data_IF_367955335500
#
_entry.id   IF_367955335500
#
_cell.length_a   1.000
_cell.length_b   1.000
_cell.length_c   1.000
_cell.angle_alpha   90.00
_cell.angle_beta   90.00
_cell.angle_gamma   90.00
#
_symmetry.space_group_name_H-M   'P 1'
#
loop_
_entity.id
_entity.type
_entity.pdbx_description
1 polymer ?
#
# COMPACT_ATOMS: atom_id res chain seq x y z
N UNK A 1 -55.02 15.77 0.61
CA UNK A 1 -54.46 14.94 0.52
C UNK A 1 -53.51 14.29 -0.26
N UNK A 2 -52.20 14.10 0.38
CA UNK A 2 -50.60 13.41 -0.37
C UNK A 2 -50.34 11.76 0.15
N UNK A 3 -50.87 11.26 -1.11
CA UNK A 3 -50.46 9.90 -1.09
C UNK A 3 -48.79 10.21 -1.23
N UNK A 4 -48.11 9.77 -0.46
CA UNK A 4 -46.26 9.78 -0.33
C UNK A 4 -45.82 7.74 -0.69
N UNK A 5 -45.99 7.50 -1.93
CA UNK A 5 -45.13 6.10 -2.72
C UNK A 5 -44.05 6.01 -2.12
N UNK A 6 -43.58 5.46 -1.45
CA UNK A 6 -42.55 4.77 -0.56
C UNK A 6 -42.02 4.04 -0.87
N UNK A 7 -40.96 4.00 -2.20
CA UNK A 7 -40.05 3.10 -3.15
C UNK A 7 -38.94 2.20 -2.01
N UNK A 8 -39.29 1.46 -1.55
CA UNK A 8 -37.91 0.90 -1.17
C UNK A 8 -37.21 0.34 -2.60
N UNK A 9 -35.86 0.71 -2.23
CA UNK A 9 -34.75 -0.04 -3.45
C UNK A 9 -33.67 -0.59 -2.88
N UNK A 10 -34.48 -2.32 -2.69
CA UNK A 10 -33.52 -2.99 -2.26
C UNK A 10 -32.71 -3.78 -3.15
N UNK A 11 -31.54 -3.44 -3.82
CA UNK A 11 -30.44 -4.02 -4.84
C UNK A 11 -30.40 -5.94 -4.74
N UNK A 12 -31.16 -6.44 -5.74
CA UNK A 12 -30.90 -7.93 -5.01
C UNK A 12 -30.82 -8.52 -6.46
N UNK A 13 -29.53 -9.26 -6.38
CA UNK A 13 -29.15 -9.83 -8.22
C UNK A 13 -30.26 -10.54 -8.50
N UNK A 14 -30.37 -10.63 -9.87
CA UNK A 14 -30.77 -11.66 -10.97
C UNK A 14 -31.79 -12.85 -10.30
N UNK A 15 -33.26 -12.95 -9.73
CA UNK A 15 -33.85 -14.12 -10.69
C UNK A 15 -35.37 -13.99 -10.69
N UNK A 16 -35.47 -14.22 -11.61
CA UNK A 16 -36.77 -14.34 -12.36
C UNK A 16 -38.35 -14.69 -11.28
N UNK A 17 -39.56 -14.36 -11.92
CA UNK A 17 -40.78 -14.39 -10.97
C UNK A 17 -41.90 -15.13 -10.54
N UNK A 18 -42.10 -15.65 -9.17
CA UNK A 18 -43.21 -15.67 -8.92
C UNK A 18 -43.26 -16.34 -7.25
N UNK A 19 -44.53 -15.40 -6.60
CA UNK A 19 -44.61 -15.65 -5.36
C UNK A 19 -44.27 -16.28 -4.39
N UNK A 20 -44.22 -16.19 -2.67
CA UNK A 20 -45.65 -15.27 -2.25
C UNK A 20 -44.45 -14.70 -1.33
N UNK A 21 -44.79 -13.55 -0.61
CA UNK A 21 -44.51 -12.37 0.03
C UNK A 21 -44.12 -12.98 2.11
N UNK A 22 -42.95 -12.95 1.71
CA UNK A 22 -42.15 -13.51 3.11
C UNK A 22 -42.27 -12.38 4.33
N UNK A 23 -43.74 -12.35 5.33
CA UNK A 23 -43.47 -11.53 6.43
C UNK A 23 -42.09 -11.93 7.05
N UNK A 24 -41.61 -10.55 7.24
CA UNK A 24 -40.02 -10.51 8.24
C UNK A 24 -40.71 -9.95 9.57
N UNK A 25 -41.03 -11.19 9.99
CA UNK A 25 -41.15 -10.50 11.96
C UNK A 25 -39.88 -10.14 12.80
N UNK A 26 -40.30 -8.47 12.84
CA UNK A 26 -38.91 -8.01 13.59
C UNK A 26 -39.49 -8.30 15.05
N UNK A 27 -38.02 -8.88 15.90
CA UNK A 27 -38.16 -8.89 17.04
C UNK A 27 -38.19 -7.35 17.71
N UNK A 28 -38.51 -7.39 19.36
CA UNK A 28 -38.75 -6.10 19.98
C UNK A 28 -37.70 -4.48 19.34
N UNK A 29 -38.55 -4.00 19.82
CA UNK A 29 -37.85 -2.50 19.35
C UNK A 29 -36.17 -2.59 18.88
N UNK A 30 -35.88 -2.54 17.56
CA UNK A 30 -34.67 -2.18 16.76
C UNK A 30 -34.74 -0.55 16.34
N UNK A 31 -33.62 -0.04 16.82
CA UNK A 31 -33.18 1.30 16.40
C UNK A 31 -33.05 1.25 14.61
N UNK A 32 -33.48 2.34 13.87
CA UNK A 32 -33.30 2.05 12.29
C UNK A 32 -32.98 3.19 11.91
N UNK A 33 -32.11 3.49 11.13
CA UNK A 33 -31.67 4.84 10.30
C UNK A 33 -32.24 4.94 9.51
N UNK A 34 -32.86 5.43 8.98
CA UNK A 34 -33.15 5.92 7.43
C UNK A 34 -32.80 7.02 6.73
N UNK A 35 -32.72 6.68 5.50
CA UNK A 35 -31.48 7.93 5.28
C UNK A 35 -33.05 8.21 3.65
N UNK A 36 -33.16 9.75 3.83
CA UNK A 36 -34.18 10.07 2.31
C UNK A 36 -33.24 11.41 2.51
N UNK A 37 -33.59 11.34 0.97
CA UNK A 37 -32.61 11.98 -0.08
C UNK A 37 -33.54 13.00 -0.68
N UNK A 38 -33.24 14.51 -0.89
CA UNK A 38 -34.34 15.06 -1.86
C UNK A 38 -33.03 15.77 -2.95
N UNK A 39 -32.36 15.54 -4.08
CA UNK A 39 -31.48 15.85 -4.62
C UNK A 39 -30.34 15.52 -4.24
N UNK A 40 -29.93 16.10 -4.27
CA UNK A 40 -27.90 16.23 -3.69
C UNK A 40 -28.15 16.14 -2.58
N UNK A 41 -28.79 16.39 -1.62
CA UNK A 41 -28.92 16.36 -0.10
C UNK A 41 -29.42 15.33 0.48
N UNK A 42 -29.02 14.14 1.27
CA UNK A 42 -28.97 13.51 2.11
C UNK A 42 -29.27 13.70 3.69
N UNK A 43 -30.30 13.12 4.25
CA UNK A 43 -30.77 13.44 5.75
C UNK A 43 -31.00 11.93 6.55
N UNK A 44 -30.25 12.34 7.19
CA UNK A 44 -30.18 10.63 8.61
C UNK A 44 -31.10 10.63 9.85
N UNK A 45 -32.10 9.95 9.69
CA UNK A 45 -32.98 10.24 10.64
C UNK A 45 -33.51 8.52 11.71
N UNK A 46 -32.89 8.87 12.22
CA UNK A 46 -33.00 7.11 14.02
C UNK A 46 -34.49 7.35 14.47
N UNK A 47 -35.18 6.36 13.44
CA UNK A 47 -36.61 6.32 13.67
C UNK A 47 -36.59 4.36 14.66
N UNK A 48 -37.57 4.67 16.05
CA UNK A 48 -37.97 3.23 16.36
C UNK A 48 -39.02 2.28 15.78
N UNK A 49 -38.66 1.31 15.22
CA UNK A 49 -39.90 0.69 14.83
C UNK A 49 -40.59 -0.52 16.16
N UNK A 50 -42.54 -0.03 15.68
CA UNK A 50 -43.41 -1.03 16.37
C UNK A 50 -43.67 -1.80 15.79
N UNK A 51 -43.88 -3.27 16.28
CA UNK A 51 -44.20 -4.21 15.55
C UNK A 51 -45.85 -4.55 14.40
N UNK A 52 -46.44 -3.15 14.67
CA UNK A 52 -47.87 -2.77 14.61
C UNK A 52 -48.11 -1.42 13.55
N UNK A 53 -46.84 -1.25 12.94
CA UNK A 53 -46.57 0.14 11.47
C UNK A 53 -45.91 1.27 12.12
N UNK A 54 -45.71 2.02 11.30
CA UNK A 54 -44.85 3.59 11.82
C UNK A 54 -45.91 4.41 12.20
N UNK A 55 -45.66 5.35 12.94
CA UNK A 55 -46.60 6.31 13.03
C UNK A 55 -45.75 7.65 13.29
N UNK A 56 -46.07 8.60 12.74
CA UNK A 56 -45.13 9.66 12.64
C UNK A 56 -45.50 10.78 13.55
N UNK A 57 -45.49 11.14 14.76
CA UNK A 57 -45.87 11.82 15.70
C UNK A 57 -44.68 12.84 15.53
N UNK A 58 -44.90 14.71 14.69
CA UNK A 58 -44.49 15.28 14.71
C UNK A 58 -44.19 16.14 16.15
N UNK A 59 -43.06 15.92 16.85
CA UNK A 59 -43.03 17.19 18.28
C UNK A 59 -41.86 18.02 17.67
N UNK A 60 -42.21 19.41 17.75
CA UNK A 60 -41.73 20.67 17.76
C UNK A 60 -40.26 20.96 19.28
N UNK A 61 -39.46 21.23 18.69
CA UNK A 61 -38.51 21.89 19.25
C UNK A 61 -37.21 20.95 19.98
N UNK A 62 -36.42 20.89 19.93
CA UNK A 62 -34.95 21.02 20.58
C UNK A 62 -34.25 21.42 20.24
N UNK A 63 -33.54 22.48 20.49
CA UNK A 63 -32.33 23.27 20.48
C UNK A 63 -30.79 22.54 20.20
N UNK A 64 -30.36 23.19 18.87
CA UNK A 64 -28.47 23.04 18.44
C UNK A 64 -27.93 22.13 19.41
N UNK A 65 -27.38 20.80 19.89
CA UNK A 65 -26.12 20.72 19.90
C UNK A 65 -25.87 19.63 18.73
N UNK A 66 -24.60 20.48 18.21
CA UNK A 66 -23.58 19.38 17.49
C UNK A 66 -22.49 19.65 17.59
N UNK A 67 -21.99 18.26 18.65
CA UNK A 67 -20.56 17.98 18.61
C UNK A 67 -20.57 17.38 17.59
N UNK A 68 -19.12 17.30 16.90
CA UNK A 68 -18.65 16.43 15.93
C UNK A 68 -17.99 15.21 16.21
N UNK A 69 -18.97 14.38 15.98
CA UNK A 69 -17.85 12.61 16.39
C UNK A 69 -18.18 11.90 15.14
N UNK A 70 -17.42 12.60 13.61
CA UNK A 70 -17.73 11.56 12.77
C UNK A 70 -16.71 12.41 11.61
N UNK A 71 -15.41 12.61 11.87
CA UNK A 71 -13.95 13.25 10.89
C UNK A 71 -13.19 12.13 11.14
N UNK A 72 -13.11 11.48 12.22
CA UNK A 72 -11.58 10.10 11.55
C UNK A 72 -12.18 8.93 10.96
N UNK A 73 -13.55 8.52 11.49
CA UNK A 73 -14.32 6.98 10.02
C UNK A 73 -13.55 7.39 8.82
N UNK A 74 -14.24 9.00 8.01
CA UNK A 74 -14.48 8.67 6.88
C UNK A 74 -13.02 9.04 6.33
N UNK A 75 -11.73 9.63 6.61
CA UNK A 75 -10.61 9.93 6.15
C UNK A 75 -9.97 8.30 6.27
N UNK A 76 -9.95 7.48 6.98
CA UNK A 76 -9.33 5.98 6.97
C UNK A 76 -9.95 5.42 5.64
N UNK A 77 -11.16 5.46 5.32
CA UNK A 77 -11.61 4.93 3.83
C UNK A 77 -11.18 5.50 2.37
N UNK A 78 -11.24 6.88 2.46
CA UNK A 78 -10.84 7.33 1.29
C UNK A 78 -9.06 7.44 1.41
N UNK A 79 -8.50 6.65 1.93
CA UNK A 79 -6.63 6.69 1.94
C UNK A 79 -6.87 5.37 1.26
N UNK A 80 -7.47 4.63 1.67
CA UNK A 80 -7.69 2.95 0.47
C UNK A 80 -7.95 3.22 -0.97
N UNK A 81 -8.87 4.34 -1.23
CA UNK A 81 -8.95 4.53 -2.61
C UNK A 81 -7.65 4.93 -3.14
N UNK A 82 -6.79 5.47 -2.90
CA UNK A 82 -5.37 5.91 -3.69
C UNK A 82 -4.26 5.35 -2.50
N UNK A 83 -3.79 4.05 -3.10
CA UNK A 83 -2.77 2.93 -3.22
C UNK A 83 -1.29 3.82 -3.76
N UNK A 84 -1.29 4.80 -4.47
CA UNK A 84 -0.07 5.29 -4.45
C UNK A 84 -0.05 6.19 -3.38
N UNK A 85 -0.93 7.18 -3.36
CA UNK A 85 -0.79 8.46 -2.38
C UNK A 85 -0.65 7.68 -0.85
N UNK A 86 -1.14 6.81 -0.38
CA UNK A 86 -0.73 6.15 0.53
C UNK A 86 0.54 5.27 1.09
N UNK A 87 0.87 5.27 -0.42
CA UNK A 87 2.36 4.17 -0.20
C UNK A 87 3.38 5.96 -0.35
N UNK A 88 3.10 7.37 -1.04
CA UNK A 88 3.83 8.47 -0.62
C UNK A 88 3.76 8.92 0.83
N UNK A 89 2.91 8.84 1.52
CA UNK A 89 2.40 9.28 2.61
C UNK A 89 2.94 8.73 3.68
N UNK A 90 3.39 7.40 3.47
CA UNK A 90 4.20 6.23 4.72
C UNK A 90 5.91 6.65 4.03
N UNK A 91 5.90 6.13 3.40
CA UNK A 91 7.28 6.77 2.28
C UNK A 91 8.04 8.01 3.28
N UNK A 92 6.98 9.12 3.27
CA UNK A 92 7.02 10.73 3.86
C UNK A 92 7.65 10.53 5.56
N UNK A 93 6.16 9.95 6.00
CA UNK A 93 6.47 10.11 7.35
C UNK A 93 7.00 9.01 7.73
N UNK A 94 8.23 8.28 7.60
CA UNK A 94 9.01 7.75 7.87
C UNK A 94 10.25 7.66 7.51
N UNK A 95 10.22 9.10 7.07
CA UNK A 95 11.33 9.78 6.04
C UNK A 95 12.43 8.61 5.39
N UNK A 96 11.61 7.57 4.88
CA UNK A 96 12.49 7.15 3.53
C UNK A 96 12.39 7.75 2.57
N UNK A 97 11.43 9.08 2.13
CA UNK A 97 11.97 10.09 1.90
C UNK A 97 11.83 11.43 3.21
N UNK A 98 13.45 12.16 2.90
CA UNK A 98 14.15 12.51 1.75
C UNK A 98 15.62 11.61 2.04
N UNK A 99 15.55 10.89 3.18
CA UNK A 99 16.80 9.93 3.32
C UNK A 99 17.38 8.82 2.71
N UNK A 100 16.73 7.99 2.10
CA UNK A 100 16.90 6.85 1.07
C UNK A 100 16.85 7.29 -0.38
N UNK A 101 15.45 7.88 -0.66
CA UNK A 101 14.54 8.65 -1.73
C UNK A 101 14.67 10.23 -1.59
N UNK A 102 16.18 11.00 -2.26
CA UNK A 102 16.14 12.26 -2.08
C UNK A 102 15.16 12.86 -2.88
N UNK A 103 14.97 12.34 -4.17
CA UNK A 103 13.27 12.77 -5.17
C UNK A 103 12.14 12.96 -4.19
N UNK A 104 12.14 14.43 -3.91
CA UNK A 104 10.90 14.33 -2.92
C UNK A 104 9.40 14.38 -3.90
N UNK A 105 9.70 14.54 -5.16
CA UNK A 105 8.41 14.34 -5.91
C UNK A 105 8.45 12.93 -6.68
N UNK A 106 9.19 11.99 -6.34
CA UNK A 106 9.02 10.45 -6.31
C UNK A 106 7.33 10.20 -5.94
N UNK A 107 6.77 9.70 -7.17
CA UNK A 107 5.01 8.90 -7.08
C UNK A 107 5.44 7.55 -7.51
N UNK A 108 5.27 6.68 -6.57
CA UNK A 108 5.49 4.89 -6.52
C UNK A 108 4.38 4.91 -8.14
N UNK A 109 4.94 3.94 -8.72
CA UNK A 109 4.07 3.98 -10.43
C UNK A 109 3.24 2.40 -10.13
N UNK A 110 3.48 1.55 -8.82
CA UNK A 110 2.70 0.72 -8.88
C UNK A 110 2.91 0.37 -7.56
N UNK A 111 2.37 -1.07 -6.80
CA UNK A 111 2.56 -1.39 -5.81
C UNK A 111 3.84 -2.78 -5.94
N UNK A 112 4.76 -2.69 -4.81
CA UNK A 112 6.05 -3.77 -4.35
C UNK A 112 5.39 -4.27 -3.31
N UNK A 113 4.94 -5.83 -3.64
CA UNK A 113 4.50 -6.46 -2.29
C UNK A 113 5.80 -7.15 -1.98
N UNK A 114 6.31 -7.42 -0.81
CA UNK A 114 7.36 -8.51 -0.58
C UNK A 114 6.96 -9.31 0.47
N UNK A 115 7.07 -10.36 0.56
CA UNK A 115 6.95 -11.17 1.52
C UNK A 115 8.10 -12.48 2.18
N UNK A 116 8.55 -12.33 3.44
CA UNK A 116 8.74 -13.54 3.95
C UNK A 116 8.14 -15.51 4.01
N UNK A 117 7.23 -14.93 4.81
CA UNK A 117 6.00 -15.88 4.30
C UNK A 117 4.53 -15.40 4.69
N UNK A 118 3.27 -16.01 4.26
CA UNK A 118 1.76 -16.14 4.34
C UNK A 118 2.09 -14.98 5.72
N UNK A 119 2.74 -15.47 6.75
CA UNK A 119 2.68 -14.70 8.52
C UNK A 119 3.27 -13.46 8.16
N UNK A 120 4.34 -13.16 7.44
CA UNK A 120 5.93 -11.73 7.35
C UNK A 120 6.01 -11.19 6.34
N UNK A 121 4.04 -10.51 6.03
CA UNK A 121 4.20 -9.52 4.90
C UNK A 121 5.17 -8.30 4.84
N UNK A 122 5.79 -7.68 3.94
CA UNK A 122 6.24 -6.51 4.50
C UNK A 122 4.78 -5.00 3.85
N UNK A 123 4.28 -4.57 4.79
CA UNK A 123 3.47 -3.69 4.71
C UNK A 123 3.81 -2.43 5.34
N UNK A 124 4.31 -1.29 4.21
CA UNK A 124 4.97 -0.12 4.39
C UNK A 124 5.09 0.48 5.93
N UNK A 125 5.81 -0.09 6.60
CA UNK A 125 6.36 0.22 8.12
C UNK A 125 5.87 -0.24 9.53
N UNK A 126 5.51 -1.77 8.65
CA UNK A 126 5.02 -2.60 9.52
C UNK A 126 6.51 -3.44 10.70
N UNK A 127 6.33 -4.10 11.51
CA UNK A 127 7.60 -4.39 12.06
C UNK A 127 7.48 -6.09 12.01
N UNK A 128 8.92 -6.28 11.79
CA UNK A 128 9.12 -8.01 11.58
C UNK A 128 10.43 -8.64 12.62
N UNK A 129 9.69 -9.65 12.73
CA UNK A 129 10.89 -10.34 13.72
C UNK A 129 12.46 -10.60 12.90
N UNK A 130 13.67 -10.41 13.73
CA UNK A 130 14.75 -10.67 12.83
C UNK A 130 14.92 -12.24 11.97
N UNK A 131 14.03 -13.04 13.13
CA UNK A 131 14.01 -14.53 12.95
C UNK A 131 13.30 -14.55 11.80
N UNK A 132 11.91 -14.09 11.50
CA UNK A 132 11.41 -14.22 10.15
C UNK A 132 11.80 -13.53 8.74
N UNK A 133 13.38 -13.28 8.92
CA UNK A 133 13.70 -12.09 7.96
C UNK A 133 14.97 -12.70 7.38
N UNK A 134 15.40 -13.79 8.23
CA UNK A 134 16.54 -14.26 7.50
C UNK A 134 16.77 -15.37 6.43
N UNK A 135 15.37 -15.52 5.86
CA UNK A 135 15.70 -16.15 4.21
C UNK A 135 15.36 -14.82 3.69
N UNK A 136 15.92 -14.83 1.84
CA UNK A 136 15.34 -13.87 1.12
C UNK A 136 14.00 -14.04 0.88
N UNK A 137 13.00 -12.91 0.65
CA UNK A 137 12.31 -12.67 0.56
C UNK A 137 11.53 -13.07 -1.03
N UNK A 138 10.30 -13.21 -1.25
CA UNK A 138 9.52 -13.16 -2.64
C UNK A 138 9.18 -11.59 -2.91
N UNK A 139 9.03 -11.44 -4.18
CA UNK A 139 8.45 -9.90 -4.72
C UNK A 139 8.03 -10.03 -5.64
N UNK A 140 6.74 -9.18 -5.62
CA UNK A 140 5.66 -9.31 -6.60
C UNK A 140 5.85 -7.65 -7.20
N UNK A 141 5.45 -7.15 -8.25
CA UNK A 141 5.29 -6.04 -8.73
C UNK A 141 3.63 -5.93 -9.44
N UNK A 142 2.77 -4.79 -8.75
CA UNK A 142 1.28 -4.75 -9.45
C UNK A 142 1.96 -3.16 -10.03
N UNK A 143 1.78 -2.90 -11.47
CA UNK A 143 1.35 -1.32 -11.99
C UNK A 143 -0.10 -0.96 -11.57
N UNK A 144 0.32 0.37 -11.18
CA UNK A 144 -1.40 1.31 -10.86
C UNK A 144 -1.82 1.28 -12.40
N UNK A 145 -3.32 0.74 -12.68
CA UNK A 145 -3.71 0.82 -13.63
C UNK A 145 -3.54 2.44 -13.89
N UNK A 146 -3.86 3.72 -13.09
CA UNK A 146 -3.85 4.88 -13.35
C UNK A 146 -2.29 5.48 -13.54
N UNK A 147 -1.58 4.69 -13.89
CA UNK A 147 -0.06 5.40 -14.14
C UNK A 147 0.05 5.21 -15.66
N UNK A 148 0.63 6.71 -15.76
CA UNK A 148 0.90 6.89 -17.19
C UNK A 148 2.25 5.93 -17.89
N UNK A 149 3.07 5.46 -16.92
CA UNK A 149 4.28 4.70 -16.89
C UNK A 149 3.90 2.96 -17.47
N UNK A 150 4.76 2.58 -18.92
CA UNK A 150 4.35 1.65 -19.69
C UNK A 150 5.19 0.56 -18.99
N UNK A 151 5.28 -0.72 -18.91
CA UNK A 151 5.86 -1.96 -18.72
C UNK A 151 6.03 -2.23 -20.61
N UNK A 152 7.59 -2.22 -21.37
CA UNK A 152 7.81 -2.92 -22.44
C UNK A 152 8.60 -4.04 -22.29
N UNK A 153 8.35 -4.79 -23.41
CA UNK A 153 9.09 -6.66 -23.13
C UNK A 153 10.76 -5.93 -22.77
N UNK A 154 11.53 -5.42 -23.55
CA UNK A 154 12.91 -4.97 -23.31
C UNK A 154 13.01 -4.58 -22.01
N UNK A 155 12.13 -3.99 -21.47
CA UNK A 155 12.24 -3.26 -19.93
C UNK A 155 13.35 -4.13 -18.98
N UNK A 156 14.22 -4.13 -18.64
CA UNK A 156 14.61 -4.58 -17.36
C UNK A 156 14.54 -3.90 -15.95
N UNK A 157 14.83 -4.23 -14.95
CA UNK A 157 14.65 -3.91 -13.53
C UNK A 157 15.73 -4.32 -12.73
N UNK A 158 16.07 -3.42 -11.74
CA UNK A 158 16.78 -3.50 -10.83
C UNK A 158 15.84 -3.64 -9.45
N UNK A 159 16.12 -4.75 -8.16
CA UNK A 159 15.69 -4.32 -7.30
C UNK A 159 16.72 -4.62 -5.96
N UNK A 160 16.58 -3.92 -4.82
CA UNK A 160 17.44 -3.49 -4.41
C UNK A 160 16.84 -3.50 -2.55
N UNK A 161 17.45 -3.66 -2.00
CA UNK A 161 17.40 -3.52 -0.17
C UNK A 161 18.36 -2.75 0.68
N UNK A 162 18.07 -2.07 1.31
CA UNK A 162 19.19 -1.09 2.09
C UNK A 162 18.50 -0.88 3.19
N UNK A 163 19.40 -0.54 4.35
CA UNK A 163 19.24 -0.25 5.94
C UNK A 163 20.29 1.21 5.67
N UNK A 164 19.12 2.67 5.59
CA UNK A 164 19.91 3.81 5.94
C UNK A 164 20.21 3.94 7.36
N UNK A 165 19.81 3.20 8.60
CA UNK A 165 19.88 3.10 10.06
C UNK A 165 21.45 2.54 10.73
N UNK A 166 22.49 1.81 9.98
CA UNK A 166 23.51 1.25 10.28
C UNK A 166 24.46 2.07 11.29
N UNK A 167 25.26 2.02 11.93
CA UNK A 167 24.42 1.18 12.79
C UNK A 167 23.51 1.58 14.24
N UNK A 168 23.00 2.71 13.82
CA UNK A 168 21.48 3.33 14.40
C UNK A 168 21.11 4.72 13.71
N UNK A 169 19.83 4.98 13.99
CA UNK A 169 19.27 6.01 13.35
C UNK A 169 19.99 7.18 13.40
N UNK A 170 20.71 7.49 14.77
CA UNK A 170 21.30 8.57 15.20
C UNK A 170 22.65 8.20 15.06
N UNK A 171 23.68 7.31 14.55
CA UNK A 171 24.88 6.81 14.46
C UNK A 171 24.45 6.65 12.80
N UNK A 172 25.33 7.30 11.64
CA UNK A 172 25.02 7.08 10.91
C UNK A 172 26.67 6.43 10.22
N UNK A 173 27.45 6.11 10.46
CA UNK A 173 28.57 5.74 10.74
C UNK A 173 28.92 4.67 9.37
N UNK A 174 27.35 3.91 9.33
CA UNK A 174 27.41 2.49 8.08
C UNK A 174 26.55 2.88 7.50
N UNK A 175 26.03 4.19 7.25
CA UNK A 175 24.74 4.50 6.72
C UNK A 175 25.35 5.04 5.52
N UNK A 176 24.50 4.17 3.89
CA UNK A 176 23.74 3.17 4.27
C UNK A 176 24.44 1.95 3.70
N UNK A 177 23.48 0.73 4.24
CA UNK A 177 23.99 -1.00 4.39
C UNK A 177 23.41 -1.34 3.68
N UNK A 178 24.43 -1.72 2.25
CA UNK A 178 23.86 -2.50 1.39
C UNK A 178 23.14 -4.07 1.95
N UNK A 179 22.05 -4.61 1.45
CA UNK A 179 21.49 -5.51 1.88
C UNK A 179 21.27 -7.11 1.18
N UNK A 180 20.94 -6.07 -0.39
CA UNK A 180 20.19 -7.10 -1.46
C UNK A 180 20.76 -5.98 -2.81
N UNK A 181 21.26 -6.55 -4.38
CA UNK A 181 20.78 -6.22 -5.14
C UNK A 181 20.95 -7.18 -6.42
N UNK A 182 19.39 -6.96 -7.22
CA UNK A 182 19.52 -8.19 -8.19
C UNK A 182 18.47 -7.15 -8.99
N UNK A 183 19.72 -7.44 -10.59
CA UNK A 183 19.27 -6.74 -11.73
C UNK A 183 18.84 -7.83 -12.86
N UNK A 184 18.82 -7.18 -14.06
CA UNK A 184 18.53 -7.79 -15.20
C UNK A 184 16.60 -8.42 -14.93
N UNK A 185 15.97 -8.41 -13.96
CA UNK A 185 14.68 -8.56 -13.83
C UNK A 185 14.38 -8.42 -14.96
N UNK A 186 12.89 -9.03 -15.66
CA UNK A 186 12.36 -9.12 -16.56
C UNK A 186 10.82 -9.52 -16.11
N UNK A 187 9.73 -8.28 -16.27
CA UNK A 187 8.31 -8.36 -15.91
C UNK A 187 8.09 -8.34 -17.42
N UNK A 188 6.88 -9.17 -17.49
CA UNK A 188 5.66 -9.80 -18.83
C UNK A 188 5.26 -8.06 -19.04
N UNK A 189 5.19 -7.95 -20.26
CA UNK A 189 4.20 -6.79 -20.55
C UNK A 189 3.15 -7.03 -20.01
N UNK A 190 2.13 -6.29 -20.28
CA UNK A 190 0.80 -5.87 -19.94
C UNK A 190 -0.20 -6.89 -21.37
N UNK A 191 0.67 -6.68 -22.51
CA UNK A 191 0.48 -7.60 -23.69
C UNK A 191 -0.13 -9.09 -23.99
N UNK A 192 0.82 -9.24 -22.71
CA UNK A 192 0.47 -11.33 -22.78
C UNK A 192 -0.28 -11.79 -22.08
N UNK A 193 -1.18 -10.94 -21.68
CA UNK A 193 -2.73 -11.83 -20.83
C UNK A 193 -3.79 -10.69 -21.38
N UNK A 194 -3.76 -11.10 -22.62
CA UNK A 194 -5.70 -10.87 -23.16
C UNK A 194 -6.17 -11.61 -22.73
N UNK A 195 -6.76 -11.60 -21.79
CA UNK A 195 -7.90 -11.63 -20.87
C UNK A 195 -9.36 -10.93 -21.27
N UNK A 196 -10.49 -11.98 -22.15
CA UNK A 196 -11.09 -11.68 -22.25
C UNK A 196 -12.37 -10.65 -21.89
N UNK A 197 -11.99 -9.91 -20.58
CA UNK A 197 -12.38 -9.69 -19.87
C UNK A 197 -12.48 -7.77 -19.46
N UNK A 198 -14.01 -7.26 -19.96
CA UNK A 198 -13.66 -5.71 -19.67
C UNK A 198 -13.22 -5.07 -18.40
N UNK A 199 -12.82 -5.82 -17.38
CA UNK A 199 -12.30 -5.17 -16.43
C UNK A 199 -10.39 -5.21 -17.09
N UNK A 200 -9.91 -4.36 -15.89
CA UNK A 200 -8.11 -4.62 -16.17
C UNK A 200 -8.03 -5.67 -15.20
N UNK A 201 -7.23 -6.47 -15.11
CA UNK A 201 -6.88 -7.21 -14.42
C UNK A 201 -6.11 -6.65 -13.82
N UNK A 202 -6.11 -6.56 -12.35
CA UNK A 202 -4.48 -6.27 -11.50
C UNK A 202 -3.09 -7.52 -11.80
N UNK A 203 -2.68 -7.66 -12.52
CA UNK A 203 -2.10 -8.76 -12.55
C UNK A 203 -0.54 -7.95 -11.92
N UNK A 204 -0.05 -8.63 -10.92
CA UNK A 204 1.06 -8.67 -9.81
C UNK A 204 2.22 -9.61 -10.58
N UNK A 205 2.85 -9.23 -11.00
CA UNK A 205 4.10 -9.86 -11.56
C UNK A 205 5.18 -10.54 -10.76
N UNK A 206 5.88 -11.60 -10.34
CA UNK A 206 6.97 -12.27 -9.55
C UNK A 206 7.95 -11.19 -10.45
N UNK A 207 8.76 -10.85 -9.40
CA UNK A 207 10.03 -10.09 -9.79
C UNK A 207 11.43 -11.70 -9.41
N UNK A 208 10.90 -12.65 -10.35
CA UNK A 208 11.75 -13.36 -10.50
C UNK A 208 13.09 -13.56 -11.60
N UNK A 209 13.81 -14.12 -11.50
CA UNK A 209 15.05 -14.37 -11.99
C UNK A 209 15.84 -13.41 -12.40
N UNK A 210 16.63 -12.47 -13.14
CA UNK A 210 17.52 -11.87 -13.00
C UNK A 210 19.27 -12.19 -13.35
N UNK A 211 20.05 -11.15 -12.70
CA UNK A 211 21.56 -11.36 -12.44
C UNK A 211 21.61 -10.66 -10.45
N UNK A 212 21.84 -11.60 -9.51
CA UNK A 212 22.74 -11.25 -8.37
C UNK A 212 23.63 -10.60 -8.75
N UNK A 213 23.71 -8.82 -8.13
CA UNK A 213 24.90 -8.67 -8.24
C UNK A 213 25.44 -8.62 -6.00
N UNK A 214 24.72 -8.44 -5.75
CA UNK A 214 25.05 -8.42 -4.13
C UNK A 214 23.95 -9.38 -3.79
N UNK A 215 24.33 -10.77 -2.89
CA UNK A 215 23.74 -12.09 -2.35
C UNK A 215 23.11 -10.82 -0.82
N UNK A 216 21.17 -11.37 -0.55
CA UNK A 216 21.28 -11.48 0.23
C UNK A 216 21.93 -11.49 1.73
N UNK A 217 21.67 -10.26 2.53
CA UNK A 217 22.15 -10.48 3.43
C UNK A 217 21.06 -9.96 4.40
N UNK A 218 20.82 -11.17 5.45
CA UNK A 218 19.39 -10.37 6.50
C UNK A 218 20.13 -9.29 7.78
N UNK A 219 18.72 -8.98 7.50
CA UNK A 219 18.51 -8.11 9.08
C UNK A 219 19.25 -8.82 10.43
N UNK A 220 19.89 -7.96 11.03
CA UNK A 220 20.94 -7.97 12.17
C UNK A 220 21.17 -6.88 12.67
N UNK A 221 20.29 -5.74 12.83
CA UNK A 221 20.56 -4.74 13.78
C UNK A 221 21.28 -4.99 15.07
N UNK A 222 22.25 -4.24 15.31
CA UNK A 222 22.27 -4.44 16.86
C UNK A 222 22.28 -4.62 18.34
N UNK A 223 22.29 -4.88 18.85
CA UNK A 223 21.07 -4.95 20.17
C UNK A 223 21.50 -3.37 20.58
N UNK A 224 20.06 -3.29 21.14
CA UNK A 224 19.95 -2.17 22.12
C UNK A 224 20.09 -0.40 20.79
N UNK A 225 20.30 -0.65 19.43
CA UNK A 225 20.57 0.65 18.67
C UNK A 225 19.21 0.82 18.21
N UNK A 226 17.86 0.38 18.23
CA UNK A 226 16.61 0.55 18.33
C UNK A 226 16.38 -0.03 16.74
N UNK A 227 14.77 0.69 16.30
CA UNK A 227 14.20 0.08 15.05
C UNK A 227 15.62 0.24 13.83
N UNK A 228 15.71 -0.41 12.90
CA UNK A 228 16.39 0.23 11.74
C UNK A 228 15.10 -0.03 10.63
N UNK A 229 15.28 0.82 9.22
CA UNK A 229 14.40 0.84 8.37
C UNK A 229 14.90 -0.16 7.26
N UNK A 230 14.49 -1.63 6.68
CA UNK A 230 14.92 -2.11 5.75
C UNK A 230 13.68 -1.37 4.65
N UNK A 231 14.39 -0.99 3.64
CA UNK A 231 14.05 -0.44 2.56
C UNK A 231 14.17 -1.54 1.33
N UNK A 232 12.40 -1.63 0.36
CA UNK A 232 13.22 -2.58 -1.25
C UNK A 232 12.57 -1.22 -1.62
N UNK A 233 13.90 -1.13 -3.14
CA UNK A 233 13.14 -0.47 -3.95
C UNK A 233 13.39 -1.50 -5.23
N UNK A 234 12.77 -0.78 -5.94
CA UNK A 234 12.30 -1.48 -7.17
C UNK A 234 12.75 -0.13 -8.64
N UNK A 235 13.53 -0.18 -9.42
CA UNK A 235 14.17 0.78 -10.27
C UNK A 235 13.98 -0.01 -11.70
N UNK A 236 13.74 0.83 -12.72
CA UNK A 236 13.81 0.71 -13.96
C UNK A 236 15.35 0.83 -14.66
N UNK A 237 15.71 -0.08 -15.66
CA UNK A 237 17.17 -0.02 -15.77
C UNK A 237 17.20 0.75 -17.54
N UNK A 238 18.26 1.34 -17.67
CA UNK A 238 18.53 2.35 -19.29
C UNK A 238 19.04 1.38 -20.03
N UNK A 239 19.39 -0.06 -19.72
CA UNK A 239 20.12 -1.18 -20.17
C UNK A 239 20.00 -2.46 -19.38
N UNK A 240 21.14 -3.15 -19.75
CA UNK A 240 21.97 -4.01 -18.72
C UNK A 240 22.51 -4.19 -17.42
N UNK A 241 22.71 -5.02 -16.87
CA UNK A 241 23.83 -4.50 -15.84
C UNK A 241 25.38 -4.91 -16.00
N UNK A 242 25.43 -4.73 -17.22
CA UNK A 242 27.21 -4.86 -17.31
C UNK A 242 27.77 -4.03 -17.26
N UNK A 243 26.93 -2.30 -17.50
CA UNK A 243 27.48 -1.37 -17.51
C UNK A 243 27.95 -0.69 -16.14
N UNK A 244 26.94 -1.55 -15.36
CA UNK A 244 27.19 -0.83 -13.65
C UNK A 244 28.16 -0.68 -12.72
N UNK A 245 28.15 0.47 -12.57
CA UNK A 245 29.30 0.48 -11.20
C UNK A 245 29.36 -0.90 -9.84
N UNK A 246 30.28 -1.02 -9.96
CA UNK A 246 30.46 -2.36 -8.82
C UNK A 246 30.10 -2.02 -6.90
N UNK A 247 29.33 -2.30 -6.75
CA UNK A 247 29.28 -2.18 -5.13
C UNK A 247 30.21 -2.85 -4.50
N UNK A 248 31.00 -2.01 -4.06
CA UNK A 248 32.82 -2.10 -3.40
C UNK A 248 32.48 -3.13 -1.92
N UNK A 249 31.40 -2.72 -1.46
CA UNK A 249 31.60 -3.36 0.35
C UNK A 249 29.71 -3.13 0.60
N UNK A 250 29.51 -3.56 1.43
CA UNK A 250 28.05 -3.53 1.66
C UNK A 250 28.03 -1.94 2.47
N UNK A 251 28.59 -1.39 3.88
CA UNK A 251 29.09 -0.45 4.65
C UNK A 251 28.88 0.31 3.67
N UNK A 252 28.01 2.05 3.65
CA UNK A 252 28.12 2.92 2.96
C UNK A 252 27.99 2.62 1.15
N UNK A 253 27.29 1.42 0.92
CA UNK A 253 27.44 0.93 -0.54
C UNK A 253 29.15 0.95 -1.33
N UNK A 254 29.96 0.63 -0.21
CA UNK A 254 31.62 1.03 -0.73
C UNK A 254 31.67 2.27 -1.46
N UNK A 255 31.09 3.09 -1.08
CA UNK A 255 31.58 4.66 -1.11
C UNK A 255 32.35 5.67 0.17
N UNK A 256 32.91 4.66 0.87
CA UNK A 256 33.66 4.87 2.00
C UNK A 256 32.86 6.40 3.06
N UNK A 257 31.89 6.97 2.51
CA UNK A 257 31.36 8.09 2.79
C UNK A 257 30.03 7.99 3.65
N UNK A 258 29.59 8.25 5.06
CA UNK A 258 28.02 8.26 5.79
C UNK A 258 27.33 8.70 5.08
N UNK A 259 25.67 8.10 5.22
CA UNK A 259 24.62 8.85 4.56
C UNK A 259 24.56 8.79 2.99
N UNK A 260 25.81 7.65 2.20
CA UNK A 260 25.59 7.57 0.90
C UNK A 260 25.60 6.16 0.38
N UNK A 261 24.46 5.86 -0.22
CA UNK A 261 24.24 4.48 -0.45
C UNK A 261 23.12 4.42 -2.16
N UNK A 262 21.93 3.90 -1.96
CA UNK A 262 21.29 3.53 -2.85
C UNK A 262 21.23 4.79 -3.72
N UNK A 263 20.69 5.99 -3.47
CA UNK A 263 20.58 7.15 -4.32
C UNK A 263 21.47 7.57 -5.21
N UNK A 264 22.87 7.27 -4.79
CA UNK A 264 24.22 7.60 -5.52
C UNK A 264 24.63 6.56 -6.02
N UNK A 265 24.31 5.21 -6.38
CA UNK A 265 24.90 4.43 -6.97
C UNK A 265 23.83 4.25 -8.23
N UNK A 266 22.22 4.48 -7.84
CA UNK A 266 21.32 4.53 -9.17
C UNK A 266 21.45 5.15 -9.80
N UNK A 267 21.46 6.91 -9.31
CA UNK A 267 22.36 7.62 -10.28
C UNK A 267 23.31 8.41 -11.17
N UNK A 268 24.38 6.80 -10.64
CA UNK A 268 25.44 6.80 -11.61
C UNK A 268 25.14 5.95 -12.39
N UNK A 269 24.45 5.53 -12.12
CA UNK A 269 23.79 3.76 -13.37
C UNK A 269 22.69 4.11 -14.13
N UNK A 270 22.24 5.53 -13.88
CA UNK A 270 21.10 5.74 -14.76
C UNK A 270 19.63 5.53 -14.14
N UNK A 271 19.58 4.76 -13.25
CA UNK A 271 18.11 3.60 -12.63
C UNK A 271 17.18 4.98 -12.21
N UNK A 272 15.89 4.28 -12.73
CA UNK A 272 14.99 5.14 -12.60
C UNK A 272 14.08 4.50 -11.56
N UNK A 273 13.39 4.92 -10.00
CA UNK A 273 12.73 4.40 -9.32
C UNK A 273 10.92 4.54 -9.66
N UNK A 274 10.38 3.35 -9.49
CA UNK A 274 9.26 2.97 -10.01
C UNK A 274 8.69 2.56 -8.72
N UNK A 275 9.14 1.94 -7.59
CA UNK A 275 8.42 1.39 -6.40
C UNK A 275 9.22 1.43 -5.26
N UNK A 276 8.27 1.51 -3.61
CA UNK A 276 9.26 1.14 -2.91
C UNK A 276 8.59 0.54 -1.73
N UNK A 277 9.35 -0.24 -0.94
CA UNK A 277 7.94 -0.97 0.06
C UNK A 277 9.55 -0.79 1.44
N UNK A 278 8.99 -0.76 2.40
CA UNK A 278 9.47 -1.40 3.95
C UNK A 278 9.11 -1.78 4.81
N UNK A 279 9.86 -2.31 5.80
CA UNK A 279 9.31 -2.76 6.85
C UNK A 279 10.83 -2.12 8.03
N UNK A 280 9.83 -2.33 9.87
CA UNK A 280 11.40 -2.17 10.63
C UNK A 280 11.79 -3.71 10.95
N UNK A 281 12.63 -3.97 11.49
CA UNK A 281 13.46 -4.73 12.32
C UNK A 281 13.59 -4.00 13.23
N UNK A 282 14.12 -4.95 14.82
CA UNK A 282 15.16 -4.11 15.94
C UNK A 282 15.19 -5.73 16.93
N UNK A 283 16.68 -5.71 17.43
CA UNK A 283 17.28 -6.71 18.07
C UNK A 283 17.26 -5.89 19.41
N UNK A 284 16.36 -6.39 20.27
CA UNK A 284 15.91 -5.95 21.69
C UNK A 284 16.55 -7.00 23.01
N UNK A 285 17.44 -7.97 22.67
CA UNK A 285 18.22 -8.74 23.37
C UNK A 285 19.27 -9.52 23.19
#
# INVERSE_FOLDING_TARGET
>A
MFLLRLSLFLRQSRQAPDSPVRQIKFAKSSMVTIVVSKGSRFRYIKARAFSTGIRTDIVPNIHNFCHPFQLQHSRKMNYAINVAQAASDSLTTHEIIPDVVQDKSFKPQGLLAVEYSAAAPVAMGNTLTVEETQSKPKFHFTLDPKSEFKIKDADLFTLVMTDPDAPSRTDKKWSEFCHYVAADIRLPSEALHSTTSATPDFVASELSGGKTLVEYHPPGPPKGTGKHRYVFLLYKQPGDSSSFTKVADRPNWGFGSPATGVHKWASENHLELIAANFFFAENKQ
#
